data_IF_916969813989
#
_entry.id   IF_916969813989
#
_cell.length_a   1.000
_cell.length_b   1.000
_cell.length_c   1.000
_cell.angle_alpha   90.00
_cell.angle_beta   90.00
_cell.angle_gamma   90.00
#
_symmetry.space_group_name_H-M   'P 1'
#
loop_
_entity.id
_entity.type
_entity.pdbx_description
1 polymer ?
#
# COMPACT_ATOMS: atom_id res chain seq x y z
N UNK A 1 7.90 -12.51 -9.87
CA UNK A 1 8.93 -12.90 -8.55
C UNK A 1 8.51 -11.88 -7.42
N UNK A 2 7.98 -11.99 -6.44
CA UNK A 2 7.73 -10.82 -5.11
C UNK A 2 8.67 -10.30 -5.15
N UNK A 3 8.40 -9.08 -4.64
CA UNK A 3 9.63 -8.13 -4.06
C UNK A 3 9.19 -7.63 -2.86
N UNK A 4 9.90 -7.07 -1.58
CA UNK A 4 10.15 -6.80 -0.83
C UNK A 4 9.79 -5.81 -0.43
N UNK A 5 8.48 -5.28 0.34
CA UNK A 5 8.57 -3.25 0.67
C UNK A 5 9.85 -2.69 0.75
N UNK A 6 10.93 -3.10 1.71
CA UNK A 6 12.71 -2.44 1.43
C UNK A 6 12.81 -2.17 0.09
N UNK A 7 13.12 -3.49 -0.39
CA UNK A 7 13.54 -3.62 -1.98
C UNK A 7 13.06 -2.71 -3.12
N UNK A 8 11.69 -2.72 -2.62
CA UNK A 8 10.97 -1.69 -4.16
C UNK A 8 11.10 -0.33 -3.26
N UNK A 9 11.10 -0.07 -1.92
CA UNK A 9 11.55 1.41 -1.90
C UNK A 9 13.04 1.71 -2.32
N UNK A 10 14.22 0.91 -2.13
CA UNK A 10 14.73 1.45 -2.14
C UNK A 10 15.72 1.41 -3.63
N UNK A 11 14.40 0.34 -4.70
CA UNK A 11 14.37 0.55 -6.56
C UNK A 11 14.12 1.90 -6.59
N UNK A 12 12.79 2.10 -6.15
CA UNK A 12 11.84 3.45 -6.62
C UNK A 12 12.13 4.69 -6.53
N UNK A 13 12.97 4.91 -4.97
CA UNK A 13 13.50 6.42 -5.00
C UNK A 13 14.93 6.45 -5.19
N UNK A 14 15.19 7.68 -5.23
CA UNK A 14 16.48 7.99 -5.37
C UNK A 14 17.64 7.54 -4.25
N UNK A 15 18.36 7.25 -4.89
CA UNK A 15 19.58 6.74 -3.34
C UNK A 15 20.13 7.63 -2.62
N UNK A 16 19.84 8.99 -2.64
CA UNK A 16 20.45 9.49 -1.47
C UNK A 16 19.19 10.39 -1.16
N UNK A 17 19.20 11.10 0.50
CA UNK A 17 18.04 11.77 1.09
C UNK A 17 17.13 10.61 1.48
N UNK A 18 17.16 9.83 1.73
CA UNK A 18 15.84 8.63 2.23
C UNK A 18 16.28 8.53 3.89
N UNK A 19 14.56 8.46 4.10
CA UNK A 19 14.61 8.32 5.72
C UNK A 19 13.26 8.31 6.16
N UNK A 20 13.15 6.62 6.75
CA UNK A 20 12.34 5.74 7.09
C UNK A 20 11.64 6.55 8.33
N UNK A 21 10.00 6.46 8.02
CA UNK A 21 8.82 7.50 9.33
C UNK A 21 8.83 6.30 9.77
N UNK A 22 8.34 6.61 10.99
CA UNK A 22 7.61 5.70 12.10
C UNK A 22 8.42 4.70 12.39
N UNK A 23 9.43 4.34 12.24
CA UNK A 23 10.15 2.86 12.58
C UNK A 23 10.13 2.50 13.84
N UNK A 24 9.71 3.45 14.90
CA UNK A 24 9.63 3.11 16.07
C UNK A 24 8.54 2.29 16.58
N UNK A 25 7.19 2.35 15.55
CA UNK A 25 5.60 1.80 15.94
C UNK A 25 5.94 0.22 15.75
N UNK A 26 5.51 -0.76 16.75
CA UNK A 26 5.30 -2.12 16.87
C UNK A 26 4.46 -2.44 17.21
N UNK A 27 3.63 -3.42 16.96
CA UNK A 27 2.17 -4.11 17.10
C UNK A 27 2.22 -4.66 18.33
N UNK A 28 1.09 -4.64 19.37
CA UNK A 28 1.03 -4.99 20.84
C UNK A 28 -0.39 -6.14 20.60
N UNK A 29 0.14 -7.07 21.34
CA UNK A 29 -1.29 -7.88 21.62
C UNK A 29 -1.91 -7.42 22.62
N UNK A 30 -2.94 -6.05 21.95
CA UNK A 30 -4.08 -6.06 23.12
C UNK A 30 -5.45 -7.02 23.42
N UNK A 31 -5.67 -7.84 23.13
CA UNK A 31 -6.98 -8.84 23.08
C UNK A 31 -6.17 -10.44 23.43
N UNK A 32 -4.74 -10.43 23.75
CA UNK A 32 -4.53 -11.92 24.16
C UNK A 32 -4.79 -12.73 23.08
N UNK A 33 -5.16 -12.31 21.86
CA UNK A 33 -5.39 -13.59 21.06
C UNK A 33 -4.64 -14.46 20.42
N UNK A 34 -5.59 -15.78 20.53
CA UNK A 34 -5.11 -17.27 20.22
C UNK A 34 -5.37 -17.96 19.03
N UNK A 35 -4.72 -18.11 18.02
CA UNK A 35 -5.67 -19.11 17.35
C UNK A 35 -5.06 -20.27 17.33
N UNK A 36 -4.49 -21.03 16.44
CA UNK A 36 -2.98 -22.07 16.61
C UNK A 36 -2.26 -21.49 17.22
N UNK A 37 -1.85 -20.36 17.04
CA UNK A 37 -0.78 -19.85 17.58
C UNK A 37 -1.02 -18.51 19.04
N UNK A 38 -0.23 -18.16 18.93
CA UNK A 38 -0.79 -16.73 19.77
C UNK A 38 -0.15 -15.75 19.11
N UNK A 39 -1.03 -14.62 18.67
CA UNK A 39 -1.02 -13.74 18.02
C UNK A 39 0.84 -13.23 18.25
N UNK A 40 1.61 -13.02 19.87
CA UNK A 40 2.35 -11.95 19.88
C UNK A 40 3.72 -13.22 19.43
N UNK A 41 3.01 -14.53 19.29
CA UNK A 41 4.42 -15.76 18.70
C UNK A 41 4.67 -15.51 17.45
N UNK A 42 3.23 -15.54 16.56
CA UNK A 42 2.99 -14.74 15.04
C UNK A 42 3.81 -13.48 14.72
N UNK A 43 3.80 -12.32 15.76
CA UNK A 43 4.49 -11.28 15.53
C UNK A 43 5.80 -11.49 15.68
N UNK A 44 6.49 -12.22 16.73
CA UNK A 44 8.28 -12.76 16.75
C UNK A 44 8.14 -13.34 15.66
N UNK A 45 7.69 -14.34 14.83
CA UNK A 45 8.13 -15.20 14.09
C UNK A 45 8.62 -14.55 13.10
N UNK A 46 7.58 -13.33 12.28
CA UNK A 46 7.10 -12.62 11.39
C UNK A 46 8.30 -11.70 11.12
N UNK A 47 8.40 -11.21 12.18
CA UNK A 47 9.84 -10.01 12.62
C UNK A 47 11.08 -10.59 12.04
N UNK A 48 10.98 -11.72 12.82
CA UNK A 48 12.26 -12.31 12.70
C UNK A 48 12.40 -12.76 11.11
N UNK A 49 11.32 -13.21 10.38
CA UNK A 49 11.83 -13.96 8.60
C UNK A 49 11.59 -12.77 7.97
N UNK A 50 10.99 -11.61 8.06
CA UNK A 50 10.89 -10.41 7.32
C UNK A 50 12.05 -9.13 7.50
N UNK A 51 12.36 -9.55 8.61
CA UNK A 51 13.32 -8.04 9.38
C UNK A 51 12.45 -7.20 9.46
N UNK A 52 11.14 -7.04 9.59
CA UNK A 52 10.33 -5.82 9.43
C UNK A 52 9.38 -5.93 10.31
N UNK A 53 9.53 -4.58 11.24
CA UNK A 53 8.72 -4.45 12.50
C UNK A 53 6.65 -4.93 12.15
N UNK A 54 6.35 -4.04 11.03
CA UNK A 54 5.09 -4.48 10.73
C UNK A 54 5.04 -4.84 9.36
N UNK A 55 3.74 -4.92 8.60
CA UNK A 55 3.53 -4.70 6.88
C UNK A 55 3.53 -3.74 6.22
N UNK A 56 3.50 -2.48 6.74
CA UNK A 56 3.88 -1.32 6.04
C UNK A 56 5.31 -0.41 6.33
N UNK A 57 5.76 -0.46 5.38
CA UNK A 57 7.24 0.15 5.39
C UNK A 57 6.99 1.72 4.75
N UNK A 58 7.23 2.86 5.80
CA UNK A 58 7.14 4.52 4.71
C UNK A 58 8.87 5.06 4.72
N UNK A 59 9.18 5.70 3.89
CA UNK A 59 9.95 6.50 3.37
C UNK A 59 9.95 8.05 3.37
N UNK A 60 9.98 8.90 3.64
CA UNK A 60 10.83 10.24 2.76
C UNK A 60 11.73 9.79 2.18
N UNK A 61 11.86 10.66 0.78
CA UNK A 61 12.41 10.62 0.38
C UNK A 61 12.47 11.42 -1.34
N UNK A 62 13.57 10.87 -2.49
CA UNK A 62 12.98 11.64 -3.48
C UNK A 62 12.67 10.67 -4.99
N UNK A 63 11.92 10.95 -6.23
CA UNK A 63 12.17 10.42 -7.34
C UNK A 63 12.38 11.46 -7.97
N UNK A 64 13.63 11.05 -8.94
CA UNK A 64 13.86 11.69 -10.03
C UNK A 64 14.14 13.26 -9.57
N UNK A 65 14.65 13.51 -8.18
CA UNK A 65 14.95 14.98 -7.62
C UNK A 65 13.37 15.89 -6.87
N UNK A 66 12.44 15.26 -7.38
CA UNK A 66 11.17 15.39 -6.67
C UNK A 66 10.92 14.98 -5.25
N UNK A 67 11.00 15.87 -4.16
CA UNK A 67 10.23 15.05 -2.90
C UNK A 67 9.07 14.52 -2.99
N UNK A 68 8.55 13.47 -1.98
CA UNK A 68 8.27 12.08 -2.06
C UNK A 68 7.80 11.51 -0.98
N UNK A 69 6.71 11.41 -0.04
CA UNK A 69 6.49 10.46 0.52
C UNK A 69 5.84 8.92 0.20
N UNK A 70 6.96 7.66 0.41
CA UNK A 70 6.43 6.52 0.08
C UNK A 70 6.24 5.66 0.84
N UNK A 71 5.44 4.77 1.06
CA UNK A 71 4.47 3.33 1.38
C UNK A 71 4.80 2.64 0.79
N UNK A 72 4.93 1.17 1.61
CA UNK A 72 4.98 -0.29 0.96
C UNK A 72 4.57 -1.54 1.60
N UNK A 73 3.62 -1.73 1.41
CA UNK A 73 3.13 -3.31 1.58
C UNK A 73 4.26 -4.35 2.22
N UNK A 74 4.97 -4.87 2.86
CA UNK A 74 5.27 -6.37 2.91
C UNK A 74 4.04 -7.28 3.27
N UNK A 75 4.05 -8.07 1.59
CA UNK A 75 3.22 -8.87 2.06
C UNK A 75 3.46 -10.43 2.78
N UNK A 76 4.81 -10.33 3.15
CA UNK A 76 5.58 -12.14 3.70
C UNK A 76 5.03 -11.81 5.02
N UNK A 77 5.29 -10.14 5.73
CA UNK A 77 4.54 -9.69 6.73
C UNK A 77 2.73 -10.35 6.92
N UNK A 78 2.55 -11.22 7.39
CA UNK A 78 1.39 -11.98 7.44
C UNK A 78 0.35 -11.59 6.48
N UNK A 79 1.07 -11.86 5.60
CA UNK A 79 0.57 -11.34 3.94
C UNK A 79 -0.05 -10.07 3.95
N UNK A 80 0.76 -9.35 4.40
CA UNK A 80 0.69 -7.63 4.15
C UNK A 80 -0.48 -6.96 5.24
N UNK A 81 -1.12 -8.22 5.93
CA UNK A 81 -2.81 -7.28 6.95
C UNK A 81 -2.57 -5.86 7.37
N UNK A 82 -3.30 -5.80 7.32
CA UNK A 82 -3.91 -3.89 7.58
C UNK A 82 -4.15 -4.07 9.36
N UNK A 83 -3.05 -4.14 10.35
CA UNK A 83 -3.70 -3.85 11.20
C UNK A 83 -3.43 -2.25 12.27
N UNK A 84 -3.19 -2.20 13.26
CA UNK A 84 -3.11 -1.10 13.84
C UNK A 84 -1.67 0.22 13.81
N UNK A 85 -0.62 -0.59 13.44
CA UNK A 85 0.76 0.05 12.98
C UNK A 85 0.57 0.29 11.57
N UNK A 86 0.17 -0.57 10.65
CA UNK A 86 -0.08 -0.01 9.28
C UNK A 86 -0.72 0.90 8.99
N UNK A 87 -1.92 1.01 9.65
CA UNK A 87 -2.94 2.42 9.73
C UNK A 87 -1.94 3.34 10.16
N UNK A 88 -1.40 3.00 11.81
CA UNK A 88 -0.61 4.43 11.95
C UNK A 88 0.49 4.83 11.50
N UNK A 89 1.31 3.64 11.13
CA UNK A 89 2.38 4.23 9.49
C UNK A 89 1.59 4.89 8.83
N UNK A 90 0.78 4.42 8.07
CA UNK A 90 -0.05 4.93 6.73
C UNK A 90 -0.75 6.76 7.13
N UNK A 91 -0.59 7.08 8.48
CA UNK A 91 -1.14 8.12 9.11
C UNK A 91 0.00 8.98 9.08
N UNK A 92 1.04 8.57 9.71
CA UNK A 92 2.25 9.21 9.40
C UNK A 92 2.55 9.30 8.23
N UNK A 93 2.78 8.58 7.24
CA UNK A 93 2.81 9.35 5.71
C UNK A 93 2.52 10.38 5.09
N UNK A 94 1.15 10.42 5.70
CA UNK A 94 -0.21 11.21 5.27
C UNK A 94 0.62 12.39 5.79
N UNK A 95 0.72 12.66 7.46
CA UNK A 95 0.95 13.98 7.78
C UNK A 95 2.56 14.18 7.17
N UNK A 96 3.74 13.55 7.32
CA UNK A 96 4.73 13.65 6.55
C UNK A 96 4.46 14.41 4.94
N UNK A 97 3.98 14.21 4.23
CA UNK A 97 3.40 14.59 3.15
C UNK A 97 2.49 16.34 3.19
N UNK A 98 1.91 15.99 3.88
CA UNK A 98 1.43 17.43 4.15
C UNK A 98 2.59 18.61 4.56
N UNK A 99 3.17 18.06 6.01
CA UNK A 99 4.35 18.83 6.58
C UNK A 99 5.35 19.49 5.04
N UNK A 100 5.44 17.98 4.34
CA UNK A 100 6.67 18.65 3.57
C UNK A 100 6.10 19.19 2.46
N UNK A 101 4.99 19.19 2.12
CA UNK A 101 4.12 19.98 1.06
C UNK A 101 4.73 18.47 -0.16
N UNK A 102 4.23 17.43 -0.21
CA UNK A 102 4.95 16.80 -1.60
C UNK A 102 3.93 15.78 -1.31
N UNK A 103 4.44 15.09 -3.00
CA UNK A 103 3.45 13.73 -2.87
C UNK A 103 3.25 12.64 -2.25
N UNK A 104 2.33 11.99 -1.90
CA UNK A 104 2.29 10.52 -1.81
C UNK A 104 2.15 9.46 -2.72
N UNK A 105 2.82 8.26 -2.67
CA UNK A 105 2.46 6.81 -3.29
C UNK A 105 2.75 5.80 -2.49
N UNK A 106 2.12 5.09 -2.66
CA UNK A 106 1.53 3.26 -2.06
C UNK A 106 1.49 2.69 -2.56
N UNK A 107 2.44 1.49 -1.94
CA UNK A 107 2.13 0.14 -2.86
C UNK A 107 1.50 -0.46 -2.40
N UNK A 108 0.15 -0.67 -2.58
CA UNK A 108 -0.44 -1.91 -1.46
C UNK A 108 -0.55 -3.42 -2.11
N UNK A 109 -0.05 -3.91 -0.58
CA UNK A 109 0.00 -5.48 -1.39
C UNK A 109 -0.54 -6.47 -0.10
N UNK A 110 -2.12 -6.62 0.33
CA UNK A 110 -2.26 -7.18 1.08
C UNK A 110 -3.46 -7.95 1.33
N UNK A 111 -3.56 -9.25 1.57
CA UNK A 111 -4.88 -10.44 2.20
C UNK A 111 -6.36 -9.98 2.70
N UNK A 112 -5.83 -8.78 3.20
CA UNK A 112 -7.36 -8.35 4.07
C UNK A 112 -6.83 -7.39 5.56
N UNK A 113 -7.50 -7.58 6.39
CA UNK A 113 -7.69 -6.67 7.83
C UNK A 113 -7.21 -7.83 8.33
N UNK A 114 -6.34 -7.37 9.27
CA UNK A 114 -5.49 -8.45 10.32
C UNK A 114 -6.24 -8.53 11.38
N UNK A 115 -6.79 -9.73 11.28
CA UNK A 115 -8.24 -10.74 12.09
C UNK A 115 -7.61 -10.56 13.89
N UNK A 116 -6.73 -10.46 14.25
CA UNK A 116 -5.99 -10.88 15.50
C UNK A 116 -6.12 -9.36 16.19
N UNK A 117 -6.44 -8.25 15.40
CA UNK A 117 -6.59 -7.34 15.83
C UNK A 117 -8.10 -6.66 16.20
N UNK A 118 -8.67 -7.71 15.52
CA UNK A 118 -10.65 -7.50 15.05
C UNK A 118 -11.22 -6.10 14.91
N UNK A 119 -11.77 -5.46 15.70
CA UNK A 119 -12.24 -3.73 15.32
C UNK A 119 -11.34 -3.36 15.50
N UNK A 120 -10.20 -3.31 15.69
CA UNK A 120 -9.39 -1.66 15.76
C UNK A 120 -8.25 -2.17 14.14
N UNK A 121 -8.15 -3.36 13.71
CA UNK A 121 -7.94 -3.29 12.34
C UNK A 121 -9.04 -2.89 11.53
N UNK A 122 -10.26 -3.20 11.33
CA UNK A 122 -11.34 -2.44 11.03
C UNK A 122 -11.28 -1.08 10.77
N UNK A 123 -10.66 -0.47 11.65
CA UNK A 123 -10.99 1.14 12.31
C UNK A 123 -9.92 1.28 11.13
N UNK A 124 -8.94 1.28 10.94
CA UNK A 124 -7.82 1.59 9.51
C UNK A 124 -8.32 1.69 8.89
N UNK A 125 -9.47 1.45 8.46
CA UNK A 125 -9.85 1.85 6.65
C UNK A 125 -10.39 3.25 6.85
N UNK A 126 -11.50 3.54 8.02
CA UNK A 126 -11.93 4.72 8.19
C UNK A 126 -10.92 5.74 8.63
N UNK A 127 -10.06 5.13 9.64
CA UNK A 127 -8.65 6.18 9.78
C UNK A 127 -7.61 6.56 8.79
N UNK A 128 -7.78 6.11 7.97
CA UNK A 128 -6.47 5.66 6.72
C UNK A 128 -7.12 6.84 5.56
N UNK A 129 -8.16 6.43 5.39
CA UNK A 129 -9.24 7.51 4.91
C UNK A 129 -9.37 8.91 4.83
N UNK A 130 -9.98 9.15 6.02
CA UNK A 130 -9.76 10.12 6.75
C UNK A 130 -8.47 10.59 6.69
N UNK A 131 -7.41 10.83 6.99
CA UNK A 131 -6.25 10.60 6.72
C UNK A 131 -6.03 11.50 5.34
N UNK A 132 -6.23 10.35 4.29
CA UNK A 132 -6.33 10.45 2.62
C UNK A 132 -6.72 11.98 2.55
N UNK A 133 -8.47 12.26 3.26
CA UNK A 133 -9.20 13.27 3.23
C UNK A 133 -8.26 14.39 3.46
N UNK A 134 -7.69 14.91 4.77
CA UNK A 134 -6.79 15.77 5.14
C UNK A 134 -5.76 15.88 3.46
N UNK A 135 -5.49 15.37 3.17
CA UNK A 135 -4.83 14.80 2.11
C UNK A 135 -4.92 15.62 0.66
N UNK A 136 -6.16 15.19 0.67
CA UNK A 136 -7.13 16.17 -0.30
C UNK A 136 -7.15 17.64 -0.42
N UNK A 137 -7.94 17.73 1.33
CA UNK A 137 -7.80 19.25 1.17
C UNK A 137 -6.93 20.16 1.38
N UNK A 138 -5.31 19.34 1.49
CA UNK A 138 -4.21 20.02 1.37
C UNK A 138 -3.94 20.38 0.05
N UNK A 139 -4.96 19.76 -1.35
CA UNK A 139 -4.46 19.38 -2.65
C UNK A 139 -3.02 18.80 -2.76
N UNK A 140 -2.45 17.69 -2.59
CA UNK A 140 -1.16 17.35 -1.97
C UNK A 140 -1.94 15.46 -3.35
N UNK A 141 -1.03 15.42 -4.02
CA UNK A 141 -1.57 13.95 -4.95
C UNK A 141 -1.31 13.33 -4.61
N UNK A 142 -2.33 12.01 -4.08
CA UNK A 142 -1.83 10.66 -3.89
C UNK A 142 -2.31 9.48 -5.38
N UNK A 143 -0.81 9.03 -5.20
CA UNK A 143 -0.66 7.63 -5.97
C UNK A 143 -1.14 6.66 -5.43
N UNK A 144 -2.04 5.46 -5.93
CA UNK A 144 -2.11 4.26 -5.56
C UNK A 144 -1.53 3.58 -6.16
N UNK A 145 -0.96 2.45 -5.68
CA UNK A 145 -0.17 1.22 -6.85
C UNK A 145 -0.63 0.10 -6.11
N UNK A 146 -1.36 -0.67 -7.10
CA UNK A 146 -2.07 -1.89 -6.44
C UNK A 146 -1.24 -3.41 -7.15
N UNK A 147 -0.49 -4.02 -6.18
CA UNK A 147 0.35 -5.05 -6.75
C UNK A 147 -0.38 -6.60 -6.35
N UNK A 148 0.27 -7.21 -7.04
CA UNK A 148 -0.25 -8.73 -6.09
C UNK A 148 0.11 -9.45 -5.05
N UNK A 149 -0.45 -9.59 -3.94
CA UNK A 149 -2.28 -9.36 -4.34
C UNK A 149 -2.82 -8.14 -3.55
N UNK A 150 -4.25 -7.43 -3.65
CA UNK A 150 -4.51 -6.41 -2.62
C UNK A 150 -5.93 -6.73 -2.59
N UNK A 151 -6.55 -7.20 -1.69
CA UNK A 151 -7.77 -7.68 -1.22
C UNK A 151 -8.25 -6.92 0.29
N UNK A 152 -9.67 -6.77 0.30
CA UNK A 152 -9.91 -7.13 1.51
C UNK A 152 -10.10 -5.16 1.88
N UNK A 153 -10.26 -5.11 3.18
CA UNK A 153 -10.18 -3.89 4.26
C UNK A 153 -9.31 -2.67 3.17
N UNK A 154 -8.10 -3.42 2.83
CA UNK A 154 -6.90 -2.09 2.04
C UNK A 154 -7.45 -1.82 0.67
N UNK A 155 -8.24 -2.73 -0.09
CA UNK A 155 -9.08 -2.68 -1.19
C UNK A 155 -10.10 -1.59 -1.52
N UNK A 156 -10.79 -1.50 0.11
CA UNK A 156 -11.54 -0.83 0.24
C UNK A 156 -11.16 0.58 0.86
N UNK A 157 -10.58 0.50 0.89
CA UNK A 157 -10.21 1.72 2.05
C UNK A 157 -9.04 2.27 1.04
N UNK A 158 -7.72 2.44 1.52
CA UNK A 158 -6.69 3.55 1.38
C UNK A 158 -6.29 3.02 -0.43
N UNK A 159 -6.16 1.57 -0.66
CA UNK A 159 -5.71 1.49 -2.04
C UNK A 159 -6.69 1.51 -2.92
N UNK A 160 -7.58 1.98 -2.96
CA UNK A 160 -9.01 2.49 -3.94
C UNK A 160 -9.34 4.02 -4.12
N UNK A 161 -8.59 4.87 -2.80
CA UNK A 161 -8.61 6.14 -3.02
C UNK A 161 -7.57 7.25 -3.86
N UNK A 162 -6.57 6.60 -4.33
CA UNK A 162 -5.72 7.30 -5.20
C UNK A 162 -6.23 8.15 -6.23
N UNK A 163 -5.89 9.50 -6.25
CA UNK A 163 -6.07 10.57 -7.58
C UNK A 163 -5.85 9.97 -8.74
N UNK A 164 -4.99 8.83 -8.47
CA UNK A 164 -4.15 8.00 -9.95
C UNK A 164 -4.40 6.14 -9.46
N UNK A 165 -4.90 5.33 -9.78
CA UNK A 165 -4.87 4.28 -9.15
C UNK A 165 -3.87 3.53 -10.49
N UNK A 166 -3.25 2.57 -10.08
CA UNK A 166 -2.28 2.01 -11.25
C UNK A 166 -1.95 0.57 -10.63
N UNK A 167 -2.58 -0.02 -11.41
CA UNK A 167 -2.02 -2.02 -11.41
C UNK A 167 -0.79 -2.26 -11.65
N UNK A 168 0.03 -3.29 -11.54
CA UNK A 168 1.00 -3.79 -12.11
C UNK A 168 0.23 -4.88 -13.29
N UNK A 169 0.54 -5.45 -13.88
CA UNK A 169 0.41 -6.48 -15.00
C UNK A 169 -0.33 -7.92 -13.96
N UNK A 170 -1.23 -8.45 -15.07
CA UNK A 170 -1.91 -9.42 -14.10
C UNK A 170 -1.83 -9.01 -12.50
N UNK A 171 -1.82 -8.44 -11.79
CA UNK A 171 -2.25 -8.20 -10.50
C UNK A 171 -3.95 -8.34 -10.14
N UNK A 172 -3.94 -9.25 -9.01
CA UNK A 172 -5.13 -10.21 -8.35
C UNK A 172 -5.48 -9.05 -7.37
N UNK A 173 -6.57 -8.31 -7.64
CA UNK A 173 -7.01 -7.07 -7.03
C UNK A 173 -8.39 -7.16 -6.70
N UNK A 174 -9.66 -6.98 -5.42
CA UNK A 174 -10.75 -6.91 -5.22
C UNK A 174 -11.03 -7.00 -3.61
N UNK A 175 -12.50 -6.80 -3.87
CA UNK A 175 -12.78 -6.85 -1.92
C UNK A 175 -12.66 -8.08 -1.71
N UNK A 176 -14.07 -9.07 -2.26
CA UNK A 176 -13.58 -10.49 -1.55
C UNK A 176 -12.58 -11.56 -2.66
N UNK A 177 -12.21 -12.55 -2.16
CA UNK A 177 -11.28 -13.56 -2.90
C UNK A 177 -12.37 -14.22 -3.66
N UNK A 178 -11.98 -14.41 -4.71
CA UNK A 178 -12.68 -15.33 -6.28
C UNK A 178 -13.23 -16.48 -5.52
N UNK A 179 -12.71 -17.59 -4.41
CA UNK A 179 -13.70 -18.58 -3.86
C UNK A 179 -14.34 -18.19 -2.94
N UNK A 180 -14.68 -16.76 -2.29
CA UNK A 180 -15.80 -16.92 -1.98
C UNK A 180 -17.21 -16.27 -2.30
N UNK A 181 -16.66 -15.66 -3.65
CA UNK A 181 -17.11 -14.82 -4.97
C UNK A 181 -17.98 -16.12 -5.45
N UNK A 182 -16.93 -17.14 -5.89
CA UNK A 182 -17.45 -18.64 -6.69
C UNK A 182 -18.86 -19.11 -6.00
N UNK A 183 -18.26 -19.25 -4.59
CA UNK A 183 -19.40 -19.95 -3.92
C UNK A 183 -20.56 -19.56 -3.35
N UNK A 184 -20.65 -18.26 -3.51
CA UNK A 184 -22.05 -17.24 -3.18
C UNK A 184 -22.79 -17.19 -4.21
N UNK A 185 -22.21 -16.88 -5.62
CA UNK A 185 -23.25 -17.00 -6.79
C UNK A 185 -23.28 -18.49 -7.21
N UNK A 186 -22.54 -19.49 -7.14
CA UNK A 186 -22.00 -20.88 -7.53
C UNK A 186 -22.40 -21.05 -9.37
N UNK A 187 -21.62 -20.25 -9.64
CA UNK A 187 -20.92 -19.99 -11.10
C UNK A 187 -19.35 -19.68 -10.75
N UNK A 188 -18.60 -20.29 -12.03
CA UNK A 188 -17.72 -20.03 -12.62
C UNK A 188 -16.97 -18.87 -12.97
N UNK A 189 -16.32 -18.36 -12.53
CA UNK A 189 -15.99 -16.82 -12.66
C UNK A 189 -14.74 -16.62 -13.94
N UNK A 190 -15.59 -15.51 -14.78
CA UNK A 190 -14.30 -15.29 -15.83
C UNK A 190 -12.96 -15.46 -15.86
N UNK A 191 -12.29 -16.15 -16.65
CA UNK A 191 -10.58 -15.94 -16.99
C UNK A 191 -10.22 -14.56 -16.70
N UNK A 192 -9.23 -14.12 -15.84
CA UNK A 192 -8.88 -12.99 -15.73
C UNK A 192 -9.84 -12.07 -15.04
N UNK A 193 -11.00 -12.32 -14.02
CA UNK A 193 -11.83 -12.03 -13.48
C UNK A 193 -10.73 -11.84 -12.17
N UNK A 194 -11.07 -9.95 -11.76
CA UNK A 194 -9.90 -9.43 -10.82
C UNK A 194 -8.94 -9.10 -10.77
N UNK A 195 -8.11 -9.54 -12.15
CA UNK A 195 -6.80 -8.77 -12.64
C UNK A 195 -6.79 -7.74 -13.11
N UNK A 196 -5.81 -6.96 -12.99
CA UNK A 196 -5.41 -5.47 -13.31
C UNK A 196 -6.42 -4.88 -14.45
N UNK A 197 -5.88 -5.84 -15.74
CA UNK A 197 -6.79 -5.75 -17.17
C UNK A 197 -8.03 -5.60 -16.80
N UNK A 198 -8.57 -7.22 -16.31
CA UNK A 198 -10.39 -6.80 -15.84
C UNK A 198 -11.11 -5.49 -15.15
N UNK A 199 -9.67 -4.63 -14.02
CA UNK A 199 -9.96 -3.54 -13.44
C UNK A 199 -10.41 -2.71 -14.42
N UNK A 200 -8.81 -2.56 -15.05
CA UNK A 200 -9.17 -1.57 -15.98
C UNK A 200 -10.18 -1.30 -17.15
N UNK A 201 -10.88 -2.04 -17.15
CA UNK A 201 -11.89 -2.18 -18.81
C UNK A 201 -13.37 -1.92 -17.77
N UNK A 202 -13.23 -1.99 -16.32
CA UNK A 202 -14.17 -1.77 -15.67
C UNK A 202 -14.20 -0.56 -14.99
N UNK A 203 -13.05 0.46 -15.61
CA UNK A 203 -12.84 1.96 -14.83
C UNK A 203 -12.51 1.73 -13.26
N UNK A 204 -12.00 0.33 -12.86
CA UNK A 204 -11.44 0.38 -11.73
C UNK A 204 -10.17 1.00 -11.33
N UNK A 205 -9.25 1.07 -12.17
CA UNK A 205 -7.91 1.58 -12.35
C UNK A 205 -7.79 2.69 -13.83
N UNK A 206 -6.75 3.50 -13.51
CA UNK A 206 -6.37 4.19 -14.13
C UNK A 206 -5.73 4.31 -15.18
N UNK A 207 -4.56 3.19 -15.03
CA UNK A 207 -3.42 2.65 -15.78
C UNK A 207 -3.51 1.25 -14.98
N UNK A 208 -2.60 0.21 -16.31
CA UNK A 208 -1.29 -0.96 -15.92
C UNK A 208 0.09 -0.49 -16.79
N UNK A 209 0.59 -0.23 -15.25
CA UNK A 209 2.38 -0.19 -15.37
C UNK A 209 3.07 -1.20 -15.26
N UNK A 210 4.09 -1.51 -16.16
CA UNK A 210 5.18 -2.65 -15.87
C UNK A 210 6.30 -1.66 -14.69
N UNK A 211 6.28 -2.75 -14.02
CA UNK A 211 7.28 -2.28 -12.22
C UNK A 211 8.22 -1.33 -13.17
N UNK A 212 9.39 -1.82 -14.44
CA UNK A 212 11.08 -1.19 -14.55
C UNK A 212 10.27 0.28 -15.23
N UNK A 213 9.04 0.76 -15.34
CA UNK A 213 8.79 1.91 -15.84
C UNK A 213 8.09 2.68 -14.87
N UNK A 214 7.58 1.98 -13.87
CA UNK A 214 6.41 2.66 -12.98
C UNK A 214 7.47 3.91 -12.40
N UNK A 215 8.73 4.08 -11.89
CA UNK A 215 9.96 4.87 -11.29
C UNK A 215 9.03 6.42 -12.46
N UNK A 216 9.41 5.87 -13.90
CA UNK A 216 9.68 7.01 -14.66
C UNK A 216 8.41 7.19 -14.86
N UNK A 217 7.35 6.74 -14.61
CA UNK A 217 5.65 7.03 -15.06
C UNK A 217 5.44 7.65 -13.51
N UNK A 218 5.30 7.26 -12.47
CA UNK A 218 4.89 8.05 -11.39
C UNK A 218 5.55 9.20 -11.33
N UNK A 219 7.09 9.35 -11.47
CA UNK A 219 7.36 10.69 -11.71
C UNK A 219 7.28 11.38 -12.39
N UNK A 220 6.83 11.29 -13.46
CA UNK A 220 6.00 12.39 -14.65
C UNK A 220 4.78 12.79 -13.82
N UNK A 221 4.22 11.76 -13.53
CA UNK A 221 2.44 12.21 -13.04
C UNK A 221 2.41 13.11 -11.96
N UNK A 222 3.76 12.44 -10.92
CA UNK A 222 3.73 13.47 -9.48
C UNK A 222 4.23 14.96 -10.13
N UNK A 223 5.03 15.46 -11.46
CA UNK A 223 5.43 16.45 -11.86
C UNK A 223 4.37 17.26 -12.48
N UNK A 224 3.72 16.71 -13.19
CA UNK A 224 2.11 17.18 -13.82
C UNK A 224 1.78 17.89 -12.90
N UNK A 225 1.49 17.06 -11.55
CA UNK A 225 0.24 17.19 -10.78
C UNK A 225 0.50 18.62 -9.86
N UNK A 226 2.17 18.23 -9.60
CA UNK A 226 2.93 19.65 -8.74
C UNK A 226 3.30 20.91 -9.12
N UNK A 227 2.77 20.88 -10.60
CA UNK A 227 3.70 21.74 -11.75
C UNK A 227 5.15 22.08 -11.34
N UNK A 228 6.23 20.84 -11.55
CA UNK A 228 7.18 20.67 -11.40
C UNK A 228 7.91 19.56 -12.32
N UNK A 229 9.28 20.35 -12.81
CA UNK A 229 10.12 19.87 -13.87
C UNK A 229 10.90 18.66 -13.15
N UNK A 230 11.23 17.48 -13.50
CA UNK A 230 12.05 16.30 -12.98
C UNK A 230 13.41 16.75 -13.34
N UNK A 231 14.23 16.33 -12.21
CA UNK A 231 15.62 16.76 -12.56
C UNK A 231 15.81 15.59 -13.59
N UNK A 232 15.94 15.88 -15.18
CA UNK A 232 16.96 14.61 -15.78
C UNK A 232 18.49 14.99 -16.04
N UNK A 233 18.99 14.01 -14.79
CA UNK A 233 20.07 13.66 -14.77
C UNK A 233 19.95 12.05 -14.89
N UNK A 234 21.02 11.24 -16.38
CA UNK A 234 21.06 10.63 -17.00
C UNK A 234 22.17 9.46 -15.83
#
# INVERSE_FOLDING_TARGET
MRLSARQRLERFLDREGRAELASELEPIDLLHFKDLKRYKERLTLTQKSTGEKDALVVMRGRIMGLPVIVCAFEFSFMAGSMGSVVGARFVRAVEAAIEDNCGLVCFSACGGARMQESLMALMQMAKTSAALNQLSMAKLPYISVLTDQTFGGVSASLAMLGDINIGEPKARIGFAGRRVIEQTVREILPEGFQQSEFLLEHGALDMIVDRREMRKRIGGLLAKMTNTTLSTNE
#
